data_IF_672783203933
#
_entry.id   IF_672783203933
#
_cell.length_a   1.000
_cell.length_b   1.000
_cell.length_c   1.000
_cell.angle_alpha   90.00
_cell.angle_beta   90.00
_cell.angle_gamma   90.00
#
_symmetry.space_group_name_H-M   'P 1'
#
loop_
_entity.id
_entity.type
_entity.pdbx_description
1 polymer ?
#
# COMPACT_ATOMS: atom_id res chain seq x y z
N UNK A 1 -6.27 -15.59 28.79
CA UNK A 1 -5.82 -14.50 28.08
C UNK A 1 -6.39 -15.00 26.94
N UNK A 2 -8.19 -15.12 26.64
CA UNK A 2 -8.40 -15.17 25.06
C UNK A 2 -8.90 -13.62 24.24
N UNK A 3 -8.12 -13.19 24.09
CA UNK A 3 -8.40 -11.78 22.66
C UNK A 3 -7.88 -12.78 21.65
N UNK A 4 -8.94 -13.33 20.98
CA UNK A 4 -9.03 -13.80 19.40
C UNK A 4 -8.87 -12.64 18.63
N UNK A 5 -8.19 -11.32 18.60
CA UNK A 5 -7.99 -10.41 17.76
C UNK A 5 -6.45 -10.83 17.19
N UNK A 6 -5.30 -11.33 17.73
CA UNK A 6 -4.38 -11.44 16.82
C UNK A 6 -3.76 -12.80 17.00
N UNK A 7 -3.38 -13.39 15.76
CA UNK A 7 -3.08 -14.98 15.97
C UNK A 7 -1.42 -14.75 16.27
N UNK A 8 -0.55 -13.81 16.88
CA UNK A 8 0.29 -13.93 17.54
C UNK A 8 1.40 -13.33 15.99
N UNK A 9 2.50 -12.95 16.60
CA UNK A 9 3.78 -12.96 15.79
C UNK A 9 4.03 -14.61 15.29
N UNK A 10 5.45 -14.79 14.59
CA UNK A 10 5.99 -16.34 14.29
C UNK A 10 5.99 -16.84 16.01
N UNK A 11 5.45 -16.99 16.52
CA UNK A 11 5.51 -17.40 18.07
C UNK A 11 6.41 -19.11 18.03
N UNK A 12 5.47 -19.65 16.93
CA UNK A 12 5.76 -20.75 17.09
C UNK A 12 7.61 -21.46 16.30
N UNK A 13 7.84 -20.03 15.56
CA UNK A 13 9.06 -20.24 15.05
C UNK A 13 10.15 -19.71 16.44
N UNK A 14 9.74 -19.39 17.78
CA UNK A 14 11.00 -18.96 18.70
C UNK A 14 11.52 -19.96 19.07
N UNK A 15 12.59 -19.75 20.01
CA UNK A 15 13.55 -20.74 20.53
C UNK A 15 12.26 -21.34 22.09
N UNK A 16 12.86 -22.16 22.38
CA UNK A 16 12.22 -22.20 23.52
C UNK A 16 12.96 -21.38 25.01
N UNK A 17 12.47 -20.58 25.91
CA UNK A 17 13.46 -19.49 26.45
C UNK A 17 13.96 -20.57 27.39
N UNK A 18 15.38 -20.48 27.54
CA UNK A 18 15.88 -21.24 28.32
C UNK A 18 15.75 -20.73 30.01
N UNK A 19 15.87 -21.20 31.05
CA UNK A 19 15.85 -21.18 32.83
C UNK A 19 16.20 -20.36 33.09
N UNK A 20 17.73 -20.17 32.66
CA UNK A 20 18.94 -19.04 32.77
C UNK A 20 18.79 -17.81 32.57
N UNK A 21 17.80 -17.26 31.41
CA UNK A 21 17.61 -15.78 30.98
C UNK A 21 17.20 -15.44 32.51
N UNK A 22 17.89 -14.34 32.44
CA UNK A 22 17.87 -13.45 33.39
C UNK A 22 16.65 -12.77 33.87
N UNK A 23 16.19 -13.17 34.83
CA UNK A 23 14.81 -12.65 35.98
C UNK A 23 13.75 -13.48 35.49
N UNK A 24 13.90 -15.04 34.95
CA UNK A 24 12.77 -15.53 34.58
C UNK A 24 12.36 -15.92 35.95
N UNK A 25 10.63 -15.67 36.02
CA UNK A 25 9.78 -15.82 37.18
C UNK A 25 9.93 -17.28 37.51
N UNK A 26 9.84 -18.05 36.37
CA UNK A 26 9.07 -19.85 36.84
C UNK A 26 10.45 -20.99 37.13
N UNK A 27 9.82 -20.58 38.41
CA UNK A 27 11.29 -21.43 39.31
C UNK A 27 11.06 -22.90 39.19
N UNK A 28 11.81 -23.69 38.84
CA UNK A 28 11.90 -25.31 38.58
C UNK A 28 11.39 -25.58 40.14
N UNK A 29 10.15 -26.76 40.29
CA UNK A 29 9.87 -27.23 41.06
C UNK A 29 9.65 -29.06 41.22
N UNK A 30 10.15 -29.49 42.08
CA UNK A 30 9.70 -31.21 42.25
C UNK A 30 7.77 -30.80 42.33
N UNK A 31 7.72 -32.69 41.96
CA UNK A 31 5.96 -33.00 42.30
C UNK A 31 5.15 -32.67 43.51
N UNK A 32 6.43 -31.89 44.56
CA UNK A 32 5.86 -31.28 46.18
C UNK A 32 5.53 -30.15 45.97
N UNK A 33 6.23 -29.50 44.65
CA UNK A 33 6.03 -27.88 45.36
C UNK A 33 7.50 -27.28 45.89
N UNK A 34 8.40 -28.10 46.30
CA UNK A 34 9.63 -27.89 46.54
C UNK A 34 10.73 -27.13 45.05
N UNK A 35 11.34 -25.86 45.55
CA UNK A 35 12.73 -25.51 44.18
C UNK A 35 13.62 -26.25 44.42
N UNK A 36 13.96 -26.28 43.00
CA UNK A 36 14.90 -27.08 42.88
C UNK A 36 16.54 -26.60 42.58
N UNK A 37 17.60 -26.87 42.55
CA UNK A 37 18.38 -26.25 43.21
C UNK A 37 19.17 -26.81 41.42
N UNK A 38 20.16 -26.34 40.77
CA UNK A 38 20.98 -26.83 39.84
C UNK A 38 22.29 -26.61 40.15
N UNK A 39 23.17 -27.26 39.56
CA UNK A 39 24.84 -27.19 39.58
C UNK A 39 25.40 -26.28 38.78
N UNK A 40 26.49 -25.47 39.40
CA UNK A 40 27.28 -24.59 38.62
C UNK A 40 28.58 -24.72 39.25
N UNK A 41 29.53 -25.79 38.33
CA UNK A 41 31.00 -25.97 38.89
C UNK A 41 31.95 -25.23 38.46
N UNK A 42 31.06 -24.16 37.20
CA UNK A 42 32.55 -23.39 36.82
C UNK A 42 32.69 -21.87 37.31
N UNK A 43 31.34 -21.67 38.01
CA UNK A 43 31.15 -20.83 38.60
C UNK A 43 30.35 -19.31 38.02
N UNK A 44 29.56 -19.52 36.99
CA UNK A 44 29.12 -18.34 36.04
C UNK A 44 27.95 -17.90 36.20
N UNK A 45 27.11 -18.67 37.11
CA UNK A 45 26.02 -18.76 37.49
C UNK A 45 24.91 -18.51 36.58
N UNK A 46 25.36 -20.07 35.73
CA UNK A 46 24.41 -20.63 35.08
C UNK A 46 24.28 -21.99 35.06
N UNK A 47 23.17 -22.52 35.20
CA UNK A 47 23.19 -24.22 35.45
C UNK A 47 24.27 -25.15 34.37
N UNK A 48 24.46 -25.99 35.00
CA UNK A 48 25.09 -27.11 34.27
C UNK A 48 24.12 -27.91 33.61
N UNK A 49 24.34 -27.69 32.29
CA UNK A 49 24.01 -28.98 31.41
C UNK A 49 24.66 -30.16 30.64
N UNK A 50 23.74 -31.32 30.93
CA UNK A 50 24.58 -32.56 30.50
C UNK A 50 25.00 -32.99 29.14
N UNK A 51 25.18 -33.87 28.54
CA UNK A 51 25.45 -34.10 27.36
C UNK A 51 24.43 -34.59 26.28
N UNK A 52 23.29 -34.28 27.25
CA UNK A 52 21.86 -34.26 26.48
C UNK A 52 20.88 -32.90 26.11
N UNK A 53 21.66 -32.13 26.74
CA UNK A 53 21.20 -30.90 27.24
C UNK A 53 20.37 -30.65 28.96
N UNK A 54 20.27 -31.83 29.37
CA UNK A 54 19.44 -31.70 30.44
C UNK A 54 20.29 -30.99 31.89
N UNK A 55 19.81 -30.35 32.60
CA UNK A 55 20.31 -29.07 33.98
C UNK A 55 20.56 -30.46 34.81
N UNK A 56 22.00 -30.22 34.96
CA UNK A 56 21.92 -31.20 36.16
C UNK A 56 21.72 -30.74 37.50
N UNK A 57 21.28 -31.27 38.73
CA UNK A 57 20.41 -30.82 40.08
C UNK A 57 21.69 -31.00 40.73
N UNK A 58 21.87 -29.68 41.77
CA UNK A 58 22.70 -30.18 42.99
C UNK A 58 21.80 -29.20 43.78
N UNK A 59 21.36 -30.30 44.64
CA UNK A 59 20.91 -29.50 46.11
C UNK A 59 21.14 -28.03 47.15
N UNK A 60 22.23 -28.20 46.48
CA UNK A 60 23.47 -27.32 47.44
C UNK A 60 24.04 -26.26 46.25
N UNK A 61 23.36 -25.83 45.08
CA UNK A 61 23.46 -25.40 43.45
C UNK A 61 22.92 -24.19 43.63
N UNK A 62 23.06 -23.58 42.75
CA UNK A 62 22.55 -22.21 42.41
C UNK A 62 21.12 -22.59 41.89
N UNK A 63 19.91 -21.64 42.33
CA UNK A 63 18.55 -21.28 42.06
C UNK A 63 18.05 -22.04 40.76
N UNK A 64 18.04 -22.93 39.77
CA UNK A 64 16.99 -23.34 39.14
C UNK A 64 15.65 -23.04 38.79
N UNK A 65 15.54 -22.64 37.56
CA UNK A 65 14.51 -21.95 36.55
C UNK A 65 14.20 -22.71 35.45
N UNK A 66 12.77 -23.04 35.05
CA UNK A 66 12.27 -23.80 33.94
C UNK A 66 12.68 -23.49 32.54
N UNK A 67 12.89 -24.09 31.57
CA UNK A 67 13.01 -23.58 30.30
C UNK A 67 11.32 -23.43 29.97
N UNK A 68 11.12 -22.28 29.31
CA UNK A 68 9.62 -21.85 29.24
C UNK A 68 9.49 -21.63 27.63
N UNK A 69 8.69 -22.51 27.51
CA UNK A 69 7.51 -22.53 25.44
C UNK A 69 6.54 -21.10 25.58
N UNK A 70 6.32 -20.43 24.32
CA UNK A 70 5.43 -19.34 24.29
C UNK A 70 4.28 -19.66 24.17
N UNK A 71 2.98 -19.59 24.40
CA UNK A 71 1.88 -20.01 24.15
C UNK A 71 1.38 -18.70 23.17
N UNK A 72 1.80 -17.60 23.91
CA UNK A 72 1.66 -16.40 23.72
C UNK A 72 2.11 -15.14 23.84
N UNK A 73 2.91 -13.65 23.02
CA UNK A 73 3.81 -13.19 24.02
C UNK A 73 3.76 -11.96 23.06
N UNK A 74 4.41 -10.87 23.78
CA UNK A 74 4.66 -9.42 23.45
C UNK A 74 5.93 -9.45 24.08
N UNK A 75 6.44 -9.05 23.43
CA UNK A 75 8.00 -9.07 22.81
C UNK A 75 8.80 -7.57 24.05
N UNK A 76 7.95 -7.05 24.11
CA UNK A 76 8.52 -5.55 24.35
C UNK A 76 7.36 -5.14 24.62
N UNK A 77 7.46 -4.68 26.27
CA UNK A 77 5.92 -3.80 27.04
C UNK A 77 6.72 -2.09 26.80
N UNK A 78 5.54 -1.33 27.49
CA UNK A 78 5.99 0.28 28.01
C UNK A 78 7.62 -0.14 28.99
N UNK A 79 7.38 -0.61 29.98
CA UNK A 79 7.94 -0.81 30.94
C UNK A 79 9.95 -1.35 30.46
N UNK A 80 10.15 -1.47 29.34
CA UNK A 80 11.15 -2.29 28.79
C UNK A 80 12.36 -0.22 28.08
N UNK A 81 12.89 -0.92 27.70
CA UNK A 81 13.82 0.11 27.47
C UNK A 81 13.46 0.52 26.00
N UNK A 82 13.36 2.10 25.90
CA UNK A 82 12.12 2.27 24.83
C UNK A 82 13.10 2.59 23.46
N UNK A 83 12.97 1.92 22.46
CA UNK A 83 13.38 1.52 21.05
C UNK A 83 13.59 3.53 20.54
N UNK A 84 14.63 4.01 20.02
CA UNK A 84 14.98 5.26 19.55
C UNK A 84 13.69 4.66 18.03
N UNK A 85 12.99 6.44 18.05
CA UNK A 85 12.12 6.56 16.93
C UNK A 85 10.06 6.49 17.86
N UNK A 86 10.43 5.75 18.92
CA UNK A 86 9.31 5.78 19.80
C UNK A 86 9.21 7.10 20.74
N UNK A 87 7.75 7.59 21.30
CA UNK A 87 7.76 8.55 22.03
C UNK A 87 7.81 8.21 23.72
N UNK A 88 7.57 9.19 24.25
CA UNK A 88 7.36 9.08 25.92
C UNK A 88 6.18 8.35 26.29
N UNK A 89 5.49 7.74 25.57
CA UNK A 89 4.69 6.87 25.68
C UNK A 89 5.16 5.40 25.53
N UNK A 90 5.79 5.10 24.41
CA UNK A 90 6.12 3.82 23.79
C UNK A 90 5.37 3.48 22.25
N UNK A 91 4.88 4.47 21.99
CA UNK A 91 3.89 4.58 20.72
C UNK A 91 5.57 4.48 19.59
N UNK A 92 4.87 4.79 18.62
CA UNK A 92 5.93 4.86 17.14
C UNK A 92 4.83 6.23 16.42
N UNK A 93 5.00 6.92 16.27
CA UNK A 93 4.61 8.58 15.61
C UNK A 93 5.14 7.69 14.30
N UNK A 94 4.34 7.61 13.66
CA UNK A 94 4.28 6.95 11.77
C UNK A 94 5.13 7.95 11.36
N UNK A 95 6.05 7.59 10.13
CA UNK A 95 6.67 8.84 9.52
C UNK A 95 6.12 8.65 7.97
N UNK A 96 5.80 9.47 7.43
CA UNK A 96 5.47 9.64 6.11
C UNK A 96 6.12 10.97 5.34
N UNK A 97 6.56 10.78 4.10
CA UNK A 97 7.28 11.86 3.32
C UNK A 97 6.67 11.77 2.29
N UNK A 98 5.49 12.98 1.68
CA UNK A 98 5.72 12.84 0.20
C UNK A 98 6.21 14.03 -0.21
N UNK A 99 6.41 13.92 -1.61
CA UNK A 99 7.53 15.19 -2.50
C UNK A 99 6.88 15.12 -3.91
N UNK A 100 6.06 15.96 -4.21
CA UNK A 100 5.85 16.19 -5.73
C UNK A 100 6.45 17.32 -6.31
N UNK A 101 6.70 16.92 -7.43
CA UNK A 101 6.08 18.23 -8.87
C UNK A 101 5.69 18.36 -9.50
N UNK A 102 5.35 19.28 -10.53
CA UNK A 102 4.20 19.07 -11.55
C UNK A 102 5.10 20.80 -12.72
N UNK A 103 5.77 20.25 -13.72
CA UNK A 103 5.55 21.30 -14.57
C UNK A 103 4.07 21.21 -15.53
N UNK A 104 3.85 22.13 -16.34
CA UNK A 104 3.41 21.98 -17.39
C UNK A 104 3.73 23.39 -18.76
N UNK A 105 3.47 23.41 -19.80
CA UNK A 105 3.70 24.15 -20.60
C UNK A 105 2.22 23.96 -21.69
N UNK A 106 1.77 25.22 -21.79
CA UNK A 106 0.58 25.11 -22.79
C UNK A 106 0.73 26.39 -23.79
N UNK A 107 0.26 26.31 -25.11
CA UNK A 107 0.63 27.30 -26.07
C UNK A 107 -0.18 27.02 -26.94
N UNK A 108 -1.10 27.99 -27.34
CA UNK A 108 -2.34 28.17 -28.81
C UNK A 108 -1.60 28.85 -29.53
N UNK A 109 -1.58 28.27 -30.85
CA UNK A 109 -1.58 28.93 -32.27
C UNK A 109 -2.53 28.53 -33.19
N UNK A 110 -2.57 29.23 -34.09
CA UNK A 110 -3.37 29.43 -35.33
C UNK A 110 -2.66 28.23 -36.00
N UNK A 111 -3.84 27.35 -36.49
CA UNK A 111 -3.58 26.57 -37.91
C UNK A 111 -2.85 26.84 -39.28
N UNK A 112 -1.79 26.17 -39.50
CA UNK A 112 -1.63 26.50 -40.60
C UNK A 112 -2.07 25.91 -41.87
N UNK A 113 -2.61 26.79 -42.85
CA UNK A 113 -3.35 26.71 -43.90
C UNK A 113 -4.85 26.13 -44.11
N UNK A 114 -5.47 26.30 -42.67
CA UNK A 114 -6.63 25.79 -41.83
C UNK A 114 -7.21 27.80 -41.54
N UNK A 115 -8.10 28.05 -42.36
CA UNK A 115 -8.96 29.35 -41.71
C UNK A 115 -9.57 28.84 -40.49
N UNK A 116 -9.35 29.96 -40.03
CA UNK A 116 -10.21 30.05 -38.72
C UNK A 116 -9.64 28.87 -37.76
N UNK A 117 -9.05 27.96 -37.72
CA UNK A 117 -8.27 27.10 -36.93
C UNK A 117 -7.28 27.47 -36.07
N UNK A 118 -8.06 27.46 -34.81
CA UNK A 118 -6.52 27.21 -33.72
C UNK A 118 -6.31 25.76 -33.19
N UNK A 119 -5.00 25.88 -32.80
CA UNK A 119 -4.51 24.62 -31.99
C UNK A 119 -3.98 24.97 -30.59
N UNK A 120 -4.36 23.99 -29.77
CA UNK A 120 -3.51 23.66 -28.27
C UNK A 120 -2.41 22.70 -28.42
N UNK A 121 -1.22 23.26 -27.41
CA UNK A 121 -0.63 22.06 -27.32
C UNK A 121 -0.13 22.15 -25.99
N UNK A 122 -0.29 20.80 -25.22
CA UNK A 122 -0.38 20.73 -23.79
C UNK A 122 0.85 20.19 -23.76
N UNK A 123 2.03 19.97 -22.41
CA UNK A 123 2.47 19.20 -22.29
C UNK A 123 2.62 19.14 -20.47
N UNK A 124 2.75 18.15 -19.80
CA UNK A 124 2.76 18.02 -18.59
C UNK A 124 3.64 16.60 -18.15
N UNK A 125 4.67 17.42 -17.08
CA UNK A 125 5.01 16.19 -16.37
C UNK A 125 5.66 16.29 -14.89
N UNK A 126 4.78 15.21 -14.23
CA UNK A 126 5.03 15.54 -12.64
C UNK A 126 5.61 13.67 -12.30
N UNK A 127 6.18 13.90 -11.37
CA UNK A 127 6.63 12.74 -10.30
C UNK A 127 6.46 12.87 -9.07
N UNK A 128 6.07 12.25 -8.15
CA UNK A 128 5.94 12.19 -6.97
C UNK A 128 6.78 10.95 -6.10
N UNK A 129 7.09 11.27 -5.08
CA UNK A 129 8.12 10.20 -4.22
C UNK A 129 7.70 10.26 -2.47
N UNK A 130 6.96 9.15 -2.50
CA UNK A 130 6.38 8.33 -1.25
C UNK A 130 7.80 7.88 -0.49
N UNK A 131 7.59 8.09 0.87
CA UNK A 131 8.31 7.37 1.71
C UNK A 131 7.47 7.19 3.22
N UNK A 132 7.79 6.46 3.47
CA UNK A 132 7.35 5.74 4.69
C UNK A 132 8.35 5.20 5.77
N UNK A 133 8.15 5.02 7.00
CA UNK A 133 8.64 4.53 8.00
C UNK A 133 7.50 3.69 9.07
N UNK A 134 7.14 2.86 9.24
CA UNK A 134 6.33 1.62 10.09
C UNK A 134 7.14 1.18 11.41
N UNK A 135 6.56 1.17 12.30
CA UNK A 135 6.57 0.00 13.53
C UNK A 135 6.58 -1.14 13.29
N UNK A 136 7.57 -1.97 13.34
CA UNK A 136 7.14 -3.55 12.80
C UNK A 136 8.62 -4.29 13.52
N UNK A 137 8.86 -5.58 13.76
CA UNK A 137 9.82 -6.27 14.58
C UNK A 137 10.53 -6.86 13.47
N UNK A 138 11.71 -7.04 13.75
CA UNK A 138 13.00 -7.73 13.11
C UNK A 138 12.87 -9.03 14.01
N UNK A 139 12.18 -9.83 12.94
CA UNK A 139 11.93 -11.52 13.68
C UNK A 139 13.46 -12.61 13.95
N UNK A 140 14.58 -12.10 13.76
CA UNK A 140 15.73 -12.93 13.51
C UNK A 140 16.40 -12.24 14.58
N UNK A 141 16.60 -10.45 14.76
CA UNK A 141 16.68 -9.84 15.87
C UNK A 141 16.42 -10.20 17.49
N UNK A 142 14.61 -10.86 17.07
CA UNK A 142 14.20 -11.82 18.47
C UNK A 142 15.03 -12.84 18.61
N UNK A 143 15.22 -13.80 17.39
CA UNK A 143 15.54 -14.80 17.58
C UNK A 143 17.05 -14.71 18.52
N UNK A 144 17.95 -14.28 17.67
CA UNK A 144 18.94 -14.46 17.68
C UNK A 144 19.32 -13.64 18.61
N UNK A 145 18.62 -12.36 19.95
CA UNK A 145 18.71 -11.87 20.86
C UNK A 145 17.91 -13.05 21.93
N UNK A 146 17.24 -13.99 22.04
CA UNK A 146 16.77 -15.01 23.01
C UNK A 146 18.09 -15.73 22.43
N UNK A 147 18.90 -16.70 21.86
CA UNK A 147 19.97 -17.60 22.16
C UNK A 147 20.55 -17.11 22.70
N UNK A 148 20.83 -15.72 22.54
CA UNK A 148 22.64 -14.94 23.30
C UNK A 148 23.26 -15.18 21.64
N UNK A 149 23.28 -15.34 20.65
CA UNK A 149 23.54 -15.17 19.52
C UNK A 149 23.42 -13.88 18.69
N UNK A 150 25.11 -13.02 19.25
CA UNK A 150 24.81 -11.66 19.11
C UNK A 150 25.11 -10.91 17.64
N UNK A 151 23.48 -9.76 18.17
CA UNK A 151 23.58 -8.65 17.73
C UNK A 151 24.38 -7.30 18.19
N UNK A 152 25.16 -7.50 19.01
CA UNK A 152 26.33 -6.73 19.65
C UNK A 152 27.29 -7.41 20.27
N UNK A 153 27.85 -7.08 21.72
CA UNK A 153 28.82 -7.23 22.65
C UNK A 153 28.19 -8.68 22.84
N UNK A 154 29.47 -9.05 23.44
CA UNK A 154 28.95 -10.83 23.61
C UNK A 154 28.01 -11.44 24.41
N UNK A 155 28.27 -10.58 25.72
CA UNK A 155 27.31 -10.09 26.94
C UNK A 155 26.03 -9.78 27.27
N UNK A 156 25.41 -9.58 25.82
CA UNK A 156 23.78 -9.20 25.81
C UNK A 156 22.81 -9.97 25.10
N UNK A 157 22.42 -11.09 26.01
CA UNK A 157 21.05 -11.59 25.83
C UNK A 157 19.72 -10.53 25.49
N UNK A 158 19.05 -10.44 24.78
CA UNK A 158 17.32 -9.93 24.86
C UNK A 158 16.86 -11.05 25.68
N UNK A 159 16.45 -10.68 27.06
CA UNK A 159 15.72 -10.45 28.23
C UNK A 159 14.10 -10.40 28.07
N UNK A 160 13.16 -11.74 27.82
CA UNK A 160 11.80 -11.50 27.43
C UNK A 160 11.01 -10.80 28.99
N UNK A 161 11.42 -11.41 29.76
CA UNK A 161 10.77 -10.87 31.32
C UNK A 161 10.88 -9.68 31.70
N UNK A 162 11.36 -8.63 31.34
CA UNK A 162 11.57 -7.43 31.64
C UNK A 162 10.33 -6.82 31.29
N UNK A 163 9.39 -7.45 30.73
CA UNK A 163 8.01 -7.15 30.87
C UNK A 163 7.46 -7.02 31.59
N UNK A 164 7.68 -7.99 32.76
CA UNK A 164 7.43 -7.78 34.61
C UNK A 164 7.29 -6.63 35.30
N UNK A 165 6.69 -6.02 35.76
CA UNK A 165 7.45 -4.94 36.96
C UNK A 165 8.15 -5.25 38.04
N UNK A 166 8.37 -6.75 38.27
CA UNK A 166 8.92 -7.41 38.90
C UNK A 166 10.46 -8.20 38.74
N UNK A 167 10.56 -7.83 37.60
CA UNK A 167 11.44 -8.27 37.00
C UNK A 167 12.55 -6.97 36.10
N UNK A 168 11.61 -5.72 36.36
CA UNK A 168 12.37 -4.75 35.42
C UNK A 168 14.07 -4.31 35.67
N UNK A 169 13.97 -4.78 36.60
CA UNK A 169 15.34 -3.93 37.11
C UNK A 169 16.72 -4.98 37.67
N UNK A 170 17.75 -5.03 37.64
CA UNK A 170 18.51 -4.43 36.62
C UNK A 170 18.81 -5.41 35.08
N UNK A 171 17.36 -5.97 35.36
CA UNK A 171 17.24 -6.81 33.58
C UNK A 171 16.63 -6.34 33.01
N UNK A 172 16.53 -5.08 32.70
CA UNK A 172 15.50 -4.57 31.55
C UNK A 172 16.92 -4.65 30.16
N UNK A 173 16.72 -4.30 28.95
CA UNK A 173 17.25 -4.61 27.82
C UNK A 173 18.02 -3.86 27.18
N UNK A 174 19.40 -3.49 26.79
CA UNK A 174 19.57 -2.25 26.11
C UNK A 174 19.46 -1.47 25.38
N UNK A 175 19.67 -0.72 25.02
CA UNK A 175 19.17 0.53 23.35
C UNK A 175 19.01 -0.26 22.72
N UNK A 176 20.44 -0.66 22.54
CA UNK A 176 20.95 -1.73 21.36
C UNK A 176 19.54 -3.01 21.11
N UNK A 177 19.73 -3.64 22.08
CA UNK A 177 18.58 -4.40 21.95
C UNK A 177 17.23 -4.04 21.31
N UNK A 178 16.95 -2.95 22.06
CA UNK A 178 15.76 -2.40 21.92
C UNK A 178 15.34 -1.78 20.35
N UNK A 179 16.24 -1.21 19.80
CA UNK A 179 16.51 -0.67 18.29
C UNK A 179 16.72 -1.90 17.11
N UNK A 180 17.32 -2.80 17.47
CA UNK A 180 17.65 -4.00 17.16
C UNK A 180 16.41 -4.78 16.37
N UNK A 181 15.32 -4.92 17.90
CA UNK A 181 14.20 -5.38 17.37
C UNK A 181 13.19 -4.61 16.86
N UNK A 182 13.43 -3.45 16.99
CA UNK A 182 12.53 -2.35 16.45
C UNK A 182 13.03 -1.44 15.37
N UNK A 183 13.72 -1.77 14.34
CA UNK A 183 14.30 -1.27 13.44
C UNK A 183 13.63 0.12 13.06
N UNK A 184 12.59 0.67 14.05
CA UNK A 184 12.12 2.20 13.13
C UNK A 184 12.66 3.36 12.67
N UNK A 185 14.31 3.74 12.51
CA UNK A 185 14.67 3.88 11.32
C UNK A 185 14.46 3.91 9.88
N UNK A 186 14.59 2.37 9.94
CA UNK A 186 14.55 1.74 8.41
C UNK A 186 13.40 2.61 7.62
N UNK A 187 13.45 3.30 6.74
CA UNK A 187 12.20 3.11 6.02
C UNK A 187 11.81 1.55 5.54
N UNK A 188 10.24 1.90 5.96
CA UNK A 188 9.52 0.72 5.29
C UNK A 188 9.18 0.54 4.17
N UNK A 189 9.37 1.45 3.24
CA UNK A 189 8.51 1.53 1.92
C UNK A 189 8.86 2.92 1.06
N UNK A 190 9.67 3.09 -0.17
CA UNK A 190 9.25 3.92 -1.07
C UNK A 190 8.90 4.06 -2.38
N UNK A 191 8.12 4.60 -2.65
CA UNK A 191 7.19 4.83 -4.04
C UNK A 191 8.14 5.90 -4.73
N UNK A 192 8.39 6.05 -5.81
CA UNK A 192 8.53 6.75 -7.01
C UNK A 192 7.48 6.46 -8.23
N UNK A 193 6.44 7.83 -8.00
CA UNK A 193 5.79 7.94 -9.30
C UNK A 193 6.14 8.72 -10.33
N UNK A 194 5.62 8.35 -11.52
CA UNK A 194 5.74 9.49 -12.58
C UNK A 194 4.30 9.59 -13.56
N UNK A 195 4.64 10.70 -13.83
CA UNK A 195 3.22 10.90 -14.87
C UNK A 195 3.48 11.92 -15.93
N UNK A 196 3.66 11.98 -17.22
CA UNK A 196 3.48 12.55 -18.60
C UNK A 196 2.64 12.68 -19.31
N UNK A 197 1.87 13.37 -20.11
CA UNK A 197 0.97 13.82 -20.56
C UNK A 197 1.65 14.96 -21.74
N UNK A 198 1.32 14.49 -23.26
CA UNK A 198 1.31 15.63 -23.81
C UNK A 198 -0.15 15.57 -25.00
N UNK A 199 -0.60 16.35 -24.95
CA UNK A 199 -1.62 16.88 -25.88
C UNK A 199 -1.51 17.95 -27.05
N UNK A 200 -2.47 16.88 -28.22
CA UNK A 200 -2.46 18.55 -29.65
C UNK A 200 -3.78 18.20 -29.74
N UNK A 201 -4.84 19.32 -29.40
CA UNK A 201 -6.28 19.65 -29.86
C UNK A 201 -5.99 20.73 -30.95
N UNK A 202 -6.75 20.24 -32.04
CA UNK A 202 -7.04 21.62 -33.31
C UNK A 202 -8.59 21.53 -33.40
N UNK A 203 -9.25 22.88 -33.57
CA UNK A 203 -10.66 23.29 -33.50
C UNK A 203 -11.23 24.35 -34.44
N UNK A 204 -11.68 24.31 -34.90
CA UNK A 204 -12.10 25.24 -36.15
C UNK A 204 -14.18 25.01 -37.03
N UNK A 205 -14.05 25.52 -37.44
CA UNK A 205 -15.22 25.19 -38.66
C UNK A 205 -14.56 24.31 -39.52
N UNK A 206 -15.77 23.03 -40.16
CA UNK A 206 -15.50 22.31 -40.82
C UNK A 206 -14.83 22.22 -42.74
N UNK A 207 -13.49 22.71 -42.71
CA UNK A 207 -12.84 22.93 -44.14
C UNK A 207 -14.00 22.58 -44.69
N UNK A 208 -13.68 23.55 -45.95
CA UNK A 208 -14.77 23.22 -47.57
C UNK A 208 -15.85 24.68 -47.27
N UNK A 209 -16.45 25.11 -46.45
CA UNK A 209 -17.54 25.59 -46.54
C UNK A 209 -18.96 25.33 -46.45
N UNK A 210 -18.68 24.06 -45.70
CA UNK A 210 -20.14 23.03 -45.93
C UNK A 210 -20.70 24.10 -44.34
N UNK A 211 -22.05 24.59 -44.83
CA UNK A 211 -22.57 24.79 -43.53
C UNK A 211 -23.88 24.08 -43.90
N UNK A 212 -24.80 24.36 -42.68
CA UNK A 212 -26.28 23.76 -42.28
C UNK A 212 -27.18 24.83 -42.11
N UNK A 213 -28.44 24.47 -42.62
CA UNK A 213 -29.28 25.96 -42.19
C UNK A 213 -29.58 26.60 -40.91
N UNK A 214 -28.78 25.80 -39.69
CA UNK A 214 -28.30 26.53 -38.47
C UNK A 214 -27.03 27.13 -38.45
N UNK A 215 -26.07 27.00 -39.25
CA UNK A 215 -24.73 27.61 -39.73
C UNK A 215 -23.68 26.66 -40.18
N UNK A 216 -21.99 27.36 -40.04
CA UNK A 216 -21.02 26.62 -40.34
C UNK A 216 -20.90 25.13 -38.98
N UNK A 217 -20.49 23.84 -39.39
CA UNK A 217 -20.47 22.97 -39.13
C UNK A 217 -19.09 22.96 -37.50
N UNK A 218 -18.89 22.56 -36.53
CA UNK A 218 -18.06 22.48 -35.97
C UNK A 218 -16.74 21.64 -35.67
N UNK A 219 -15.79 21.41 -35.62
CA UNK A 219 -14.79 20.09 -35.84
C UNK A 219 -14.14 20.93 -34.32
N UNK A 220 -13.76 19.43 -34.21
CA UNK A 220 -12.29 19.24 -33.00
C UNK A 220 -11.60 17.66 -33.37
N UNK A 221 -10.37 18.33 -33.31
CA UNK A 221 -9.66 16.87 -33.64
C UNK A 221 -8.20 16.53 -32.70
N UNK A 222 -8.38 15.78 -31.80
CA UNK A 222 -6.93 15.77 -31.02
C UNK A 222 -6.31 14.32 -30.75
N UNK A 223 -4.94 14.49 -30.12
CA UNK A 223 -4.25 13.31 -29.93
C UNK A 223 -3.84 13.44 -28.70
N UNK A 224 -3.51 12.47 -27.86
CA UNK A 224 -3.25 12.44 -26.73
C UNK A 224 -2.08 11.59 -26.60
N UNK A 225 -0.75 11.42 -25.91
CA UNK A 225 -0.25 10.55 -25.62
C UNK A 225 0.73 10.79 -23.84
N UNK A 226 0.05 9.77 -23.05
CA UNK A 226 0.15 9.93 -21.53
C UNK A 226 1.12 8.55 -20.89
N UNK A 227 1.99 8.78 -20.24
CA UNK A 227 3.21 7.72 -19.94
C UNK A 227 2.77 7.78 -18.14
N UNK A 228 2.39 6.50 -17.58
CA UNK A 228 2.45 6.89 -16.28
C UNK A 228 3.08 5.33 -15.65
N UNK A 229 3.93 5.87 -14.42
CA UNK A 229 4.66 4.34 -13.89
C UNK A 229 4.39 4.28 -12.38
N UNK A 230 5.20 3.82 -11.54
CA UNK A 230 5.22 3.34 -10.60
C UNK A 230 6.64 2.54 -10.30
N UNK A 231 7.55 3.10 -9.26
CA UNK A 231 8.21 2.18 -8.57
C UNK A 231 8.39 1.70 -6.91
N UNK A 232 7.90 0.30 -6.71
CA UNK A 232 7.76 0.39 -5.39
C UNK A 232 8.95 -0.32 -4.73
N UNK A 233 9.67 0.18 -3.86
CA UNK A 233 10.78 -0.60 -3.31
C UNK A 233 10.57 -0.49 -2.03
N UNK A 234 10.05 -1.65 -1.37
CA UNK A 234 9.94 -1.88 0.02
C UNK A 234 11.37 -2.24 0.69
N UNK A 235 11.86 -1.83 1.91
CA UNK A 235 12.92 -2.09 2.71
C UNK A 235 13.31 -3.96 2.54
N UNK A 236 14.36 -3.77 2.67
CA UNK A 236 15.40 -5.24 3.04
C UNK A 236 14.66 -6.41 3.80
N UNK A 237 13.91 -5.54 5.26
CA UNK A 237 13.02 -6.17 6.27
C UNK A 237 12.42 -6.65 5.82
N UNK A 238 11.24 -5.98 4.59
CA UNK A 238 9.57 -6.89 4.34
C UNK A 238 10.34 -7.36 3.19
N UNK A 239 11.11 -7.40 2.24
CA UNK A 239 11.42 -8.09 1.35
C UNK A 239 12.06 -9.80 1.69
N UNK A 240 12.72 -9.32 2.86
CA UNK A 240 13.33 -10.82 3.17
C UNK A 240 12.09 -11.77 4.08
N UNK A 241 11.01 -11.20 4.37
CA UNK A 241 10.04 -11.52 5.00
C UNK A 241 10.34 -11.61 6.83
N UNK A 242 11.32 -11.14 7.09
CA UNK A 242 11.80 -11.37 8.03
C UNK A 242 11.30 -10.68 9.56
N UNK A 243 9.89 -10.49 9.26
CA UNK A 243 9.06 -9.62 10.12
C UNK A 243 8.77 -10.36 11.23
N UNK A 244 8.66 -10.27 12.80
CA UNK A 244 7.68 -10.77 13.63
C UNK A 244 5.99 -11.08 13.33
N UNK A 245 5.65 -10.18 13.06
CA UNK A 245 4.73 -9.55 12.43
C UNK A 245 4.44 -8.61 11.41
N UNK A 246 3.69 -9.77 10.60
CA UNK A 246 3.50 -8.82 8.93
C UNK A 246 4.00 -10.22 7.90
N UNK A 247 4.16 -9.45 6.74
CA UNK A 247 4.45 -10.56 5.41
C UNK A 247 5.34 -9.71 4.68
N UNK A 248 6.06 -10.58 3.54
CA UNK A 248 7.00 -10.40 2.76
C UNK A 248 6.08 -9.37 1.77
N UNK A 249 7.35 -8.40 1.40
CA UNK A 249 6.69 -7.80 0.37
C UNK A 249 7.34 -7.52 -1.26
N UNK A 250 7.28 -8.12 -2.10
CA UNK A 250 8.22 -7.64 -3.17
C UNK A 250 8.21 -6.20 -3.70
N UNK A 251 9.23 -5.89 -4.67
CA UNK A 251 9.44 -4.62 -5.26
C UNK A 251 8.94 -4.90 -6.23
N UNK A 252 8.21 -3.99 -6.94
CA UNK A 252 7.36 -3.66 -8.26
C UNK A 252 7.60 -2.62 -8.80
N UNK A 253 7.98 -2.38 -10.28
CA UNK A 253 8.30 -1.51 -11.32
C UNK A 253 7.48 -1.39 -12.42
N UNK A 254 6.45 -0.55 -12.48
CA UNK A 254 5.45 -1.01 -13.67
C UNK A 254 5.50 0.81 -14.06
N UNK A 255 5.48 0.29 -15.75
CA UNK A 255 4.83 1.72 -16.74
C UNK A 255 4.23 1.19 -17.87
N UNK A 256 3.07 2.33 -18.10
CA UNK A 256 2.03 2.42 -19.06
C UNK A 256 2.51 3.61 -20.14
N UNK A 257 2.45 3.28 -21.45
CA UNK A 257 1.81 4.09 -22.41
C UNK A 257 0.46 4.06 -22.65
N UNK A 258 -0.31 5.57 -22.80
CA UNK A 258 -1.38 5.24 -23.65
C UNK A 258 -1.54 5.97 -24.62
N UNK A 259 -1.95 5.68 -25.99
CA UNK A 259 -1.90 6.64 -27.08
C UNK A 259 -3.30 6.94 -27.35
N UNK A 260 -4.04 7.81 -27.48
CA UNK A 260 -5.01 8.23 -28.13
C UNK A 260 -5.65 9.04 -29.18
N UNK A 261 -6.97 8.83 -29.84
CA UNK A 261 -7.17 10.22 -30.62
C UNK A 261 -8.99 9.89 -30.40
N UNK A 262 -9.04 11.74 -30.70
CA UNK A 262 -10.42 11.93 -30.85
C UNK A 262 -11.10 12.57 -31.91
N UNK A 263 -12.26 12.87 -32.12
CA UNK A 263 -12.92 13.64 -33.17
C UNK A 263 -14.68 14.06 -32.63
N UNK A 264 -14.48 15.27 -32.84
CA UNK A 264 -15.54 16.38 -32.22
C UNK A 264 -16.30 17.00 -33.49
N UNK A 265 -17.64 16.78 -33.51
CA UNK A 265 -18.78 17.93 -34.38
C UNK A 265 -19.63 18.12 -33.98
N UNK A 266 -20.05 19.06 -34.22
CA UNK A 266 -21.17 20.08 -33.74
C UNK A 266 -21.91 20.43 -35.30
N UNK A 267 -23.26 19.89 -35.31
CA UNK A 267 -23.86 20.16 -36.48
C UNK A 267 -25.20 20.78 -36.43
N UNK A 268 -25.00 22.17 -36.43
CA UNK A 268 -25.97 23.22 -36.27
C UNK A 268 -26.76 23.25 -37.43
N UNK A 269 -28.08 21.95 -36.96
CA UNK A 269 -29.03 21.94 -38.80
C UNK A 269 -30.15 22.93 -38.94
N UNK A 270 -30.56 23.51 -37.78
CA UNK A 270 -31.23 24.53 -37.47
C UNK A 270 -30.74 25.48 -36.47
N UNK A 271 -31.54 26.46 -36.63
CA UNK A 271 -31.18 27.92 -35.60
C UNK A 271 -31.19 27.54 -34.22
N UNK A 272 -32.12 26.49 -33.80
CA UNK A 272 -32.79 25.82 -32.93
C UNK A 272 -32.52 24.70 -32.72
N UNK A 273 -31.94 23.78 -33.34
CA UNK A 273 -31.17 22.48 -32.87
C UNK A 273 -29.94 21.98 -33.46
N UNK A 274 -29.62 21.57 -32.89
CA UNK A 274 -27.81 21.51 -32.74
C UNK A 274 -28.02 19.95 -32.92
N UNK A 275 -27.24 19.17 -33.36
CA UNK A 275 -26.79 17.69 -33.25
C UNK A 275 -24.95 17.57 -33.08
N UNK A 276 -24.56 17.07 -32.01
CA UNK A 276 -23.20 16.64 -31.62
C UNK A 276 -22.96 15.30 -32.02
N UNK A 277 -21.90 14.81 -32.48
CA UNK A 277 -21.12 13.38 -32.65
C UNK A 277 -19.68 13.82 -32.25
N UNK A 278 -19.41 12.72 -31.61
CA UNK A 278 -17.82 12.58 -31.14
C UNK A 278 -17.80 11.04 -30.97
N UNK A 279 -16.07 10.87 -30.75
CA UNK A 279 -15.74 9.99 -30.82
C UNK A 279 -14.13 9.87 -30.21
N UNK A 280 -13.87 8.46 -29.45
CA UNK A 280 -12.32 8.52 -28.94
C UNK A 280 -11.77 7.12 -28.72
N UNK A 281 -10.99 7.30 -29.50
CA UNK A 281 -10.25 5.84 -29.11
C UNK A 281 -9.09 6.00 -28.82
N UNK A 282 -8.59 4.90 -27.12
CA UNK A 282 -7.12 5.08 -26.39
C UNK A 282 -7.14 3.34 -26.43
N UNK A 283 -5.40 3.55 -26.35
CA UNK A 283 -5.00 2.08 -26.45
C UNK A 283 -3.72 2.07 -25.55
N UNK A 284 -3.75 0.84 -24.81
CA UNK A 284 -2.84 1.03 -23.65
C UNK A 284 -1.63 -0.39 -23.94
N UNK A 285 -0.40 -0.05 -23.48
CA UNK A 285 1.10 -0.94 -24.42
C UNK A 285 0.17 -1.98 -23.05
N UNK A 286 -0.34 -2.37 -22.17
CA UNK A 286 -0.76 -3.01 -21.27
C UNK A 286 -1.61 -4.48 -22.20
N UNK A 287 -1.91 -3.72 -23.17
CA UNK A 287 -2.87 -4.76 -24.12
C UNK A 287 -4.53 -4.20 -23.80
N UNK A 288 -4.83 -3.27 -23.23
CA UNK A 288 -6.13 -2.92 -22.87
C UNK A 288 -6.27 -1.55 -24.23
N UNK A 289 -7.89 -1.86 -24.82
CA UNK A 289 -8.01 -0.93 -25.68
C UNK A 289 -9.47 -0.13 -25.12
N UNK A 290 -10.41 0.86 -25.59
CA UNK A 290 -11.91 1.33 -26.04
C UNK A 290 -11.75 2.22 -27.21
N UNK A 291 -12.99 2.12 -27.47
CA UNK A 291 -13.10 2.86 -28.42
C UNK A 291 -14.96 3.87 -28.36
N UNK A 292 -15.06 4.84 -27.91
CA UNK A 292 -16.17 5.29 -27.15
C UNK A 292 -16.66 6.42 -27.78
N UNK A 293 -18.03 6.10 -28.47
CA UNK A 293 -18.46 6.73 -29.23
C UNK A 293 -19.83 7.98 -28.41
N UNK A 294 -19.74 8.89 -28.27
CA UNK A 294 -20.93 10.14 -28.07
C UNK A 294 -21.64 10.54 -28.98
N UNK A 295 -22.49 10.83 -28.84
CA UNK A 295 -23.88 11.43 -29.83
C UNK A 295 -25.19 12.28 -28.53
N UNK A 296 -25.02 13.62 -29.73
CA UNK A 296 -25.87 14.18 -28.34
C UNK A 296 -26.82 15.33 -29.50
N UNK A 297 -28.82 15.46 -28.83
CA UNK A 297 -28.78 16.57 -29.18
C UNK A 297 -29.42 17.75 -28.41
N UNK A 298 -29.52 19.00 -28.60
CA UNK A 298 -30.07 20.30 -28.52
C UNK A 298 -30.84 21.38 -28.87
N UNK A 299 -32.10 21.13 -28.29
CA UNK A 299 -33.42 21.45 -29.22
C UNK A 299 -34.30 22.74 -28.32
N UNK A 300 -34.39 23.73 -29.21
CA UNK A 300 -34.39 25.16 -28.61
C UNK A 300 -35.92 25.13 -28.88
N UNK A 301 -37.24 24.47 -28.77
CA UNK A 301 -38.01 24.62 -29.65
C UNK A 301 -38.78 25.94 -29.00
N UNK A 302 -38.53 27.04 -28.09
CA UNK A 302 -38.88 28.01 -28.40
C UNK A 302 -37.92 28.94 -27.33
N UNK A 303 -38.27 30.35 -26.61
CA UNK A 303 -36.94 30.80 -26.78
C UNK A 303 -36.75 30.32 -25.36
N UNK A 304 -37.72 30.55 -24.49
CA UNK A 304 -37.85 29.81 -23.09
C UNK A 304 -37.98 28.16 -22.79
N UNK A 305 -37.41 27.62 -23.63
CA UNK A 305 -37.29 26.22 -22.93
C UNK A 305 -36.14 25.20 -24.19
N UNK A 306 -35.16 24.86 -23.57
CA UNK A 306 -34.70 24.03 -23.98
C UNK A 306 -34.49 22.32 -23.42
N UNK A 307 -33.93 21.74 -24.86
CA UNK A 307 -34.58 20.28 -24.44
C UNK A 307 -33.10 19.60 -24.94
N UNK A 308 -32.25 18.79 -23.96
CA UNK A 308 -30.81 17.88 -24.35
C UNK A 308 -30.99 16.76 -23.90
N UNK A 309 -30.99 16.01 -24.89
CA UNK A 309 -30.22 14.48 -24.47
C UNK A 309 -28.51 13.96 -24.90
N UNK A 310 -28.14 12.81 -24.48
CA UNK A 310 -26.87 12.31 -25.07
C UNK A 310 -27.01 10.88 -24.52
N UNK A 311 -26.18 10.20 -25.84
CA UNK A 311 -26.07 8.93 -25.71
C UNK A 311 -24.58 8.63 -25.64
N UNK A 312 -23.66 7.82 -24.87
CA UNK A 312 -22.84 7.07 -25.23
C UNK A 312 -22.44 6.54 -24.65
N UNK A 313 -20.56 5.67 -24.71
CA UNK A 313 -20.26 4.60 -23.76
C UNK A 313 -19.20 5.29 -23.08
N UNK A 314 -18.37 5.11 -21.86
CA UNK A 314 -17.57 5.21 -21.42
C UNK A 314 -16.80 4.07 -20.89
N UNK A 315 -15.11 4.32 -20.86
CA UNK A 315 -14.36 2.95 -20.16
C UNK A 315 -13.62 3.82 -18.89
N UNK A 316 -13.27 2.68 -18.31
CA UNK A 316 -11.94 2.57 -17.09
C UNK A 316 -10.73 1.50 -17.69
N UNK A 317 -9.96 1.90 -17.92
CA UNK A 317 -8.67 1.21 -17.85
C UNK A 317 -8.25 0.58 -16.23
N UNK A 318 -7.87 -0.94 -16.24
CA UNK A 318 -7.32 -1.13 -14.96
C UNK A 318 -6.66 -0.58 -14.81
N UNK A 319 -5.87 -0.45 -13.31
CA UNK A 319 -4.57 0.38 -13.12
C UNK A 319 -3.92 -0.95 -12.94
N UNK A 320 -2.33 -0.43 -12.77
CA UNK A 320 -1.31 -0.90 -13.76
C UNK A 320 -1.16 -2.05 -12.06
N UNK A 321 -1.51 -1.61 -10.88
CA UNK A 321 -1.30 -2.35 -9.30
C UNK A 321 -2.58 -3.37 -9.99
N UNK A 322 -4.02 -3.04 -10.25
CA UNK A 322 -4.67 -3.94 -11.25
C UNK A 322 -4.23 -5.34 -11.79
N UNK A 323 -3.58 -4.63 -12.76
CA UNK A 323 -2.49 -5.53 -13.68
C UNK A 323 -1.33 -6.91 -12.85
N UNK A 324 -0.81 -5.83 -12.49
CA UNK A 324 0.58 -6.55 -12.02
C UNK A 324 0.98 -6.37 -10.56
N UNK A 325 -0.02 -6.09 -9.61
CA UNK A 325 0.61 -6.01 -8.51
C UNK A 325 0.80 -7.22 -7.53
N UNK A 326 2.61 -7.63 -7.18
CA UNK A 326 3.17 -9.03 -6.58
C UNK A 326 2.34 -9.55 -5.76
N UNK A 327 2.18 -10.52 -5.43
CA UNK A 327 1.61 -11.41 -4.34
C UNK A 327 1.75 -10.90 -3.25
N UNK A 328 0.70 -10.60 -2.01
CA UNK A 328 0.48 -10.53 -0.86
C UNK A 328 -0.08 -11.12 -0.47
N UNK A 329 0.14 -11.84 0.98
CA UNK A 329 -0.54 -12.32 1.80
C UNK A 329 -0.21 -11.99 3.44
N UNK A 330 -1.90 -11.47 3.36
CA UNK A 330 -1.92 -10.94 4.92
C UNK A 330 -3.03 -11.59 5.57
N UNK A 331 -3.04 -12.03 6.93
CA UNK A 331 -3.96 -12.19 7.66
C UNK A 331 -5.48 -11.43 7.12
N UNK A 332 -6.19 -11.96 7.28
CA UNK A 332 -7.85 -11.29 7.19
C UNK A 332 -8.98 -12.50 7.65
N UNK A 333 -10.01 -12.04 7.93
CA UNK A 333 -11.41 -12.26 8.83
C UNK A 333 -11.89 -12.67 6.96
N UNK A 334 -12.56 -13.49 6.69
CA UNK A 334 -12.98 -14.38 6.20
C UNK A 334 -14.41 -14.58 6.32
N UNK A 335 -15.13 -13.50 6.19
CA UNK A 335 -16.85 -13.82 6.13
C UNK A 335 -17.50 -14.32 5.47
N UNK A 336 -17.73 -15.36 5.04
CA UNK A 336 -18.65 -15.88 4.49
C UNK A 336 -20.32 -15.21 4.08
N UNK A 337 -20.44 -14.23 3.09
CA UNK A 337 -22.05 -13.36 3.21
C UNK A 337 -22.92 -14.24 2.70
N UNK A 338 -23.64 -15.42 2.69
CA UNK A 338 -24.45 -16.69 2.43
C UNK A 338 -23.88 -17.16 3.84
N UNK A 339 -23.67 -17.23 4.39
CA UNK A 339 -23.73 -18.25 5.94
C UNK A 339 -23.32 -17.16 7.39
N UNK A 340 -23.35 -17.85 8.58
CA UNK A 340 -22.75 -18.05 9.48
C UNK A 340 -21.18 -18.44 9.76
N UNK A 341 -20.37 -19.07 8.39
CA UNK A 341 -18.78 -18.95 8.47
C UNK A 341 -18.04 -17.61 8.71
N UNK A 342 -17.28 -18.00 9.66
CA UNK A 342 -16.14 -16.90 9.87
C UNK A 342 -14.78 -17.85 10.45
N UNK A 343 -13.78 -17.34 9.55
CA UNK A 343 -12.36 -17.79 9.80
C UNK A 343 -11.67 -16.90 9.93
N UNK A 344 -10.38 -16.73 10.39
CA UNK A 344 -9.37 -16.16 10.06
C UNK A 344 -8.10 -16.58 9.55
N UNK A 345 -7.87 -16.10 8.44
CA UNK A 345 -6.89 -17.21 7.78
C UNK A 345 -6.05 -16.14 6.82
N UNK A 346 -4.94 -16.76 6.36
CA UNK A 346 -4.55 -15.91 5.70
C UNK A 346 -4.74 -16.02 4.25
N UNK A 347 -4.79 -14.96 3.25
CA UNK A 347 -5.49 -14.39 2.13
C UNK A 347 -4.60 -13.96 1.47
N UNK A 348 -3.98 -14.26 0.57
CA UNK A 348 -3.27 -13.45 -0.63
C UNK A 348 -4.12 -13.00 -1.81
N UNK A 349 -2.78 -11.82 -2.42
CA UNK A 349 -4.24 -11.13 -3.32
C UNK A 349 -2.71 -11.11 -4.40
N UNK A 350 -3.04 -10.86 -5.64
CA UNK A 350 -1.86 -10.28 -6.57
C UNK A 350 -2.73 -9.95 -7.79
N UNK A 351 -2.13 -9.05 -8.87
CA UNK A 351 -2.66 -8.50 -9.43
C UNK A 351 -3.14 -9.69 -10.80
N UNK A 352 -3.92 -9.17 -12.01
CA UNK A 352 -4.58 -10.19 -12.34
C UNK A 352 -4.40 -9.39 -14.20
N UNK A 353 -3.36 -9.81 -14.85
CA UNK A 353 -2.98 -9.19 -16.41
C UNK A 353 -4.26 -9.66 -17.27
N UNK A 354 -5.05 -10.33 -17.05
CA UNK A 354 -6.22 -10.54 -18.17
C UNK A 354 -7.28 -9.47 -17.47
N UNK A 355 -7.24 -8.99 -16.81
CA UNK A 355 -8.32 -7.93 -16.75
C UNK A 355 -8.82 -6.76 -18.21
N UNK A 356 -9.83 -7.23 -18.00
CA UNK A 356 -10.60 -6.30 -19.43
C UNK A 356 -11.06 -4.48 -18.83
N UNK A 357 -11.04 -3.47 -19.71
CA UNK A 357 -11.74 -2.40 -18.98
C UNK A 357 -13.08 -2.63 -18.39
N UNK A 358 -13.69 -1.97 -17.31
CA UNK A 358 -14.61 -1.05 -16.88
C UNK A 358 -15.90 -0.61 -18.02
N UNK A 359 -16.53 -1.06 -18.47
CA UNK A 359 -17.21 -0.08 -19.15
C UNK A 359 -18.59 0.34 -19.17
N UNK A 360 -19.36 1.78 -19.59
CA UNK A 360 -20.74 2.09 -19.25
C UNK A 360 -21.33 2.24 -20.39
N UNK A 361 -22.78 2.48 -20.20
CA UNK A 361 -23.41 2.70 -21.70
C UNK A 361 -24.33 4.08 -20.80
N UNK A 362 -24.18 5.30 -21.05
CA UNK A 362 -24.69 6.20 -21.21
C UNK A 362 -25.94 6.92 -21.54
N UNK A 363 -26.71 7.41 -21.13
CA UNK A 363 -28.12 7.93 -21.36
C UNK A 363 -28.77 8.58 -20.38
N UNK A 364 -28.56 10.28 -21.34
CA UNK A 364 -28.70 11.50 -20.17
C UNK A 364 -30.05 12.11 -20.96
N UNK A 365 -30.80 12.74 -20.29
CA UNK A 365 -31.94 13.70 -21.33
C UNK A 365 -32.39 14.91 -19.89
N UNK A 366 -32.32 15.90 -19.80
CA UNK A 366 -33.01 16.94 -19.35
C UNK A 366 -33.53 18.09 -20.12
N UNK A 367 -34.00 19.01 -19.33
CA UNK A 367 -34.71 20.58 -20.02
C UNK A 367 -34.05 21.29 -18.90
N UNK A 368 -34.51 22.89 -19.34
CA UNK A 368 -34.16 23.95 -19.33
C UNK A 368 -34.99 24.96 -19.63
N UNK A 369 -35.54 25.69 -18.62
CA UNK A 369 -36.78 26.62 -18.84
C UNK A 369 -36.38 28.37 -18.35
N UNK A 370 -36.20 29.21 -18.95
CA UNK A 370 -35.78 30.60 -19.16
C UNK A 370 -37.16 31.55 -19.32
N UNK A 371 -38.13 31.51 -18.19
CA UNK A 371 -39.30 32.09 -18.99
C UNK A 371 -39.16 33.66 -18.75
N UNK A 372 -38.17 34.16 -18.54
CA UNK A 372 -37.88 36.06 -18.69
C UNK A 372 -36.40 36.38 -19.41
N UNK A 373 -36.37 36.83 -20.22
CA UNK A 373 -35.22 37.16 -20.68
C UNK A 373 -34.64 38.21 -19.33
N UNK A 374 -32.92 38.29 -19.15
CA UNK A 374 -32.36 38.58 -18.41
C UNK A 374 -31.76 40.37 -19.14
#
# INVERSE_FOLDING_TARGET
>A
QNSAANPGGRVDDLPTLRGELPGNPFRAMDANGNPLFAQDANGDTLPDRDANGVVVLDPNGIPFNEDVTFSGWRPFGKSQTRASGHNGNGSFPGFYRERSYRISFDTNFTVPYLDGWEGVFSAMQSAEVNIGRDNNQDFRAIEQGLNCDTLGPIDECFNPWAVNPDVLRPHTNSQMIADAIFPTQLLRRRTDSSLAVYDLILNGEMPGGFELPGGPIGMAVGAQRRNNGFDYKPSALYQSGNLYNGQQEDPANESRNVEAWFVEMAFPVLDNLEITAATRDERYSTGQSSTDPKFGITWAPTEWLTLRATKGTAFIAPSLNDLNAPERCNLSNLDDPMSTFFAYARRCQAGNPDLTPETADTLAYGFTIEPIDN
#
